data_IF_086736752883
#
_entry.id   IF_086736752883
#
_cell.length_a   1.000
_cell.length_b   1.000
_cell.length_c   1.000
_cell.angle_alpha   90.00
_cell.angle_beta   90.00
_cell.angle_gamma   90.00
#
_symmetry.space_group_name_H-M   'P 1'
#
loop_
_entity.id
_entity.type
_entity.pdbx_description
1 polymer ?
#
# COMPACT_ATOMS: atom_id res chain seq x y z
N UNK A 1 23.32 -33.97 -2.75
CA UNK A 1 22.34 -34.64 -2.06
C UNK A 1 21.48 -33.76 -2.56
N UNK A 2 20.15 -34.39 -2.06
CA UNK A 2 18.91 -32.89 -1.22
C UNK A 2 19.01 -32.36 0.10
N UNK A 3 18.89 -31.67 0.35
CA UNK A 3 18.72 -31.12 1.68
C UNK A 3 17.49 -30.82 2.52
N UNK A 4 17.02 -31.63 3.22
CA UNK A 4 15.62 -31.56 3.49
C UNK A 4 14.95 -30.93 4.56
N UNK A 5 13.96 -30.01 4.69
CA UNK A 5 13.44 -29.50 5.72
C UNK A 5 12.01 -30.25 6.10
N UNK A 6 11.13 -29.21 6.97
CA UNK A 6 9.76 -29.20 7.08
C UNK A 6 8.71 -28.18 6.36
N UNK A 7 9.46 -26.54 6.22
CA UNK A 7 9.06 -25.87 5.83
C UNK A 7 10.32 -25.34 4.53
N UNK A 8 9.94 -24.53 3.45
CA UNK A 8 10.55 -24.06 2.48
C UNK A 8 9.84 -22.92 2.14
N UNK A 9 10.37 -21.92 2.13
CA UNK A 9 9.59 -20.19 1.95
C UNK A 9 10.63 -19.51 0.45
N UNK A 10 9.52 -19.23 -0.33
CA UNK A 10 10.51 -18.80 -1.24
C UNK A 10 9.49 -16.88 -1.48
N UNK A 11 10.83 -16.44 -1.26
CA UNK A 11 10.07 -14.37 -0.91
C UNK A 11 10.46 -14.57 0.54
N UNK A 12 11.39 -13.44 0.99
CA UNK A 12 11.62 -13.00 2.25
C UNK A 12 10.83 -10.87 2.26
N UNK A 13 10.00 -11.33 1.63
CA UNK A 13 8.94 -9.94 1.63
C UNK A 13 8.51 -10.27 2.93
N UNK A 14 7.16 -9.59 3.42
CA UNK A 14 6.61 -9.12 4.64
C UNK A 14 6.28 -10.71 5.28
N UNK A 15 5.16 -11.16 4.09
CA UNK A 15 4.46 -12.35 4.32
C UNK A 15 5.14 -13.54 4.68
N UNK A 16 6.19 -13.92 3.60
CA UNK A 16 7.16 -15.18 3.57
C UNK A 16 8.39 -14.67 5.18
N UNK A 17 8.69 -13.85 5.40
CA UNK A 17 9.43 -13.50 7.00
C UNK A 17 8.31 -14.18 7.68
N UNK A 18 6.87 -13.47 8.29
CA UNK A 18 5.97 -13.85 9.29
C UNK A 18 5.49 -15.38 9.35
N UNK A 19 5.70 -15.73 8.16
CA UNK A 19 5.48 -17.39 8.22
C UNK A 19 6.44 -18.04 8.82
N UNK A 20 7.82 -17.96 7.79
CA UNK A 20 8.76 -18.82 8.17
C UNK A 20 9.05 -18.58 9.88
N UNK A 21 9.41 -17.43 10.23
CA UNK A 21 9.50 -17.23 11.60
C UNK A 21 8.71 -18.08 12.52
N UNK A 22 6.98 -17.54 12.23
CA UNK A 22 6.30 -18.34 12.72
C UNK A 22 6.17 -20.29 12.98
N UNK A 23 6.47 -20.45 11.58
CA UNK A 23 6.69 -22.17 11.70
C UNK A 23 7.89 -22.54 12.56
N UNK A 24 8.83 -21.45 12.31
CA UNK A 24 10.19 -21.98 13.47
C UNK A 24 9.90 -22.21 14.79
N UNK A 25 9.20 -20.85 15.41
CA UNK A 25 8.41 -20.84 16.99
C UNK A 25 8.03 -22.27 17.16
N UNK A 26 7.50 -23.00 15.87
CA UNK A 26 6.46 -24.08 16.27
C UNK A 26 7.53 -24.98 16.13
N UNK A 27 8.93 -25.22 16.37
CA UNK A 27 9.71 -25.95 15.94
C UNK A 27 9.85 -26.66 14.34
N UNK A 28 8.98 -26.47 13.16
CA UNK A 28 9.52 -26.85 12.28
C UNK A 28 11.45 -26.01 11.75
N UNK A 29 11.71 -27.47 11.23
CA UNK A 29 12.99 -26.86 10.18
C UNK A 29 12.64 -26.28 8.80
N UNK A 30 13.04 -24.61 9.11
CA UNK A 30 12.89 -23.71 7.96
C UNK A 30 13.93 -23.30 6.94
N UNK A 31 13.54 -23.33 5.92
CA UNK A 31 15.02 -22.19 4.97
C UNK A 31 13.51 -21.27 4.19
N UNK A 32 14.20 -20.39 4.33
CA UNK A 32 14.09 -18.89 3.74
C UNK A 32 14.67 -18.57 2.36
N UNK A 33 14.32 -18.36 1.15
CA UNK A 33 14.87 -17.76 0.06
C UNK A 33 14.26 -16.22 -0.32
N UNK A 34 15.41 -15.79 -0.83
CA UNK A 34 15.23 -14.21 -1.43
C UNK A 34 16.13 -13.88 -2.18
N UNK A 35 15.84 -13.52 -3.06
CA UNK A 35 16.61 -13.43 -4.30
C UNK A 35 17.23 -12.03 -4.75
N UNK A 36 16.50 -11.03 -4.01
CA UNK A 36 17.09 -9.60 -3.58
C UNK A 36 17.48 -9.24 -2.37
N UNK A 37 16.44 -7.79 -1.76
CA UNK A 37 16.70 -7.26 -0.51
C UNK A 37 15.80 -8.02 0.78
N UNK A 38 15.65 -8.58 1.83
CA UNK A 38 14.90 -9.04 2.88
C UNK A 38 14.14 -8.00 3.10
N UNK A 39 12.87 -8.07 3.53
CA UNK A 39 11.62 -7.16 3.83
C UNK A 39 10.84 -6.73 2.64
N UNK A 40 11.33 -7.45 1.23
CA UNK A 40 10.71 -7.14 0.21
C UNK A 40 10.38 -6.03 0.01
N UNK A 41 8.96 -5.68 -1.15
CA UNK A 41 8.87 -4.42 -1.75
C UNK A 41 7.89 -3.40 -0.47
N UNK A 42 7.91 -3.99 0.37
CA UNK A 42 7.77 -2.68 1.71
C UNK A 42 8.38 -2.39 2.37
N UNK A 43 9.32 -2.86 2.68
CA UNK A 43 10.31 -2.62 3.70
C UNK A 43 11.58 -1.44 2.84
N UNK A 44 11.76 -2.16 1.34
CA UNK A 44 12.75 -1.32 0.69
C UNK A 44 12.25 -0.39 -0.29
N UNK A 45 11.31 -0.46 -1.17
CA UNK A 45 10.73 0.45 -2.46
C UNK A 45 9.18 0.71 -2.05
N UNK A 46 8.64 0.33 -0.70
CA UNK A 46 7.35 0.70 -0.81
C UNK A 46 6.47 1.73 0.49
N UNK A 47 5.95 0.59 1.46
CA UNK A 47 5.55 1.32 2.76
C UNK A 47 6.90 2.03 3.53
N UNK A 48 7.39 1.61 3.94
CA UNK A 48 8.61 1.58 4.85
C UNK A 48 9.06 3.73 4.44
N UNK A 49 10.02 3.18 3.38
CA UNK A 49 10.50 4.35 2.41
C UNK A 49 9.24 5.63 2.35
N UNK A 50 8.22 4.90 1.65
CA UNK A 50 7.15 5.98 1.35
C UNK A 50 6.78 6.97 1.97
N UNK A 51 6.10 5.97 3.75
CA UNK A 51 6.15 7.07 4.73
C UNK A 51 7.21 7.83 5.63
N UNK A 52 8.48 7.64 5.42
CA UNK A 52 9.19 8.82 5.76
C UNK A 52 9.35 9.74 5.24
N UNK A 53 8.92 9.73 3.52
CA UNK A 53 9.12 10.48 2.62
C UNK A 53 8.04 11.74 2.89
N UNK A 54 6.77 10.97 2.97
CA UNK A 54 5.27 11.75 3.33
C UNK A 54 5.47 12.46 4.71
N UNK A 55 6.23 12.22 6.16
CA UNK A 55 6.78 12.88 6.78
C UNK A 55 7.68 14.00 6.36
N UNK A 56 8.50 14.16 5.29
CA UNK A 56 9.30 14.56 4.83
C UNK A 56 8.07 16.00 3.97
N UNK A 57 7.62 15.09 3.68
CA UNK A 57 6.73 16.34 2.57
C UNK A 57 5.60 17.23 3.74
N UNK A 58 5.20 16.37 5.01
CA UNK A 58 4.39 17.01 6.10
C UNK A 58 5.20 17.96 6.87
N UNK A 59 6.61 17.56 7.13
CA UNK A 59 7.24 18.82 7.60
C UNK A 59 7.44 20.02 6.61
N UNK A 60 7.39 19.99 5.14
CA UNK A 60 7.79 20.68 4.59
C UNK A 60 6.16 21.76 4.18
N UNK A 61 5.20 21.23 4.74
CA UNK A 61 3.70 21.88 4.49
C UNK A 61 3.53 22.43 5.61
N UNK A 62 3.98 21.72 6.91
CA UNK A 62 4.14 22.85 7.92
C UNK A 62 4.46 24.03 8.06
N UNK A 63 6.00 23.92 7.57
CA UNK A 63 6.84 25.06 7.01
C UNK A 63 6.36 25.85 6.68
N UNK A 64 5.93 25.67 5.22
CA UNK A 64 5.83 26.64 4.38
C UNK A 64 4.15 27.03 4.35
N UNK A 65 2.99 26.37 5.15
CA UNK A 65 2.23 26.85 4.89
C UNK A 65 1.19 26.96 6.15
N UNK A 66 1.89 26.35 7.32
CA UNK A 66 1.27 26.73 8.72
C UNK A 66 2.13 27.35 9.94
N UNK A 67 3.44 27.61 9.72
CA UNK A 67 3.99 27.92 10.53
C UNK A 67 4.40 29.82 11.12
N UNK A 68 4.00 30.40 9.71
CA UNK A 68 3.70 31.85 9.94
C UNK A 68 2.20 32.11 10.62
N UNK A 69 1.10 31.07 10.86
CA UNK A 69 -0.04 31.14 11.13
C UNK A 69 -0.11 31.02 12.83
N UNK A 70 0.90 29.92 13.26
CA UNK A 70 1.39 30.03 14.27
C UNK A 70 2.04 31.12 15.41
N UNK A 71 2.66 31.70 14.37
CA UNK A 71 3.51 32.99 14.75
C UNK A 71 5.26 32.70 14.75
N UNK A 72 5.57 32.00 13.77
CA UNK A 72 7.10 31.61 13.28
C UNK A 72 6.82 32.26 12.17
N UNK A 73 8.31 32.85 12.28
CA UNK A 73 9.04 33.95 11.09
C UNK A 73 10.02 32.86 11.02
N UNK A 74 9.55 32.01 9.80
CA UNK A 74 11.07 30.73 9.55
C UNK A 74 11.71 31.08 7.73
N UNK A 75 12.39 31.06 7.60
CA UNK A 75 13.39 31.41 6.72
C UNK A 75 14.01 29.63 6.16
N UNK A 76 13.52 28.93 5.10
CA UNK A 76 14.13 27.66 4.76
C UNK A 76 15.31 28.24 3.81
N UNK A 77 16.73 28.27 4.09
CA UNK A 77 17.80 28.41 3.53
C UNK A 77 17.84 27.20 2.41
N UNK A 78 17.80 25.50 3.05
CA UNK A 78 17.65 24.95 1.93
C UNK A 78 16.89 23.46 2.34
N UNK A 79 16.20 23.24 1.58
CA UNK A 79 16.46 21.39 1.23
C UNK A 79 16.52 20.60 1.13
N UNK A 80 17.68 19.58 1.16
CA UNK A 80 18.61 19.18 1.38
C UNK A 80 17.81 17.28 1.05
N UNK A 81 17.39 16.63 -0.06
CA UNK A 81 17.71 15.62 -0.32
C UNK A 81 18.18 14.49 0.10
N UNK A 82 19.35 14.73 -0.78
CA UNK A 82 19.96 13.87 -0.08
C UNK A 82 20.28 13.46 1.49
N UNK A 83 19.87 14.48 2.49
CA UNK A 83 19.77 14.09 3.45
C UNK A 83 18.87 13.12 4.15
N UNK A 84 17.23 13.55 3.37
CA UNK A 84 16.47 12.66 3.99
C UNK A 84 17.00 11.45 3.43
N UNK A 85 17.13 11.24 2.29
CA UNK A 85 17.09 9.69 1.45
C UNK A 85 18.38 8.68 2.15
N UNK A 86 19.38 9.28 2.90
CA UNK A 86 20.30 8.66 3.73
C UNK A 86 20.13 8.63 5.11
N UNK A 87 19.11 9.42 5.89
CA UNK A 87 18.59 9.30 6.93
C UNK A 87 17.54 8.08 6.53
N UNK A 88 16.56 8.42 5.78
CA UNK A 88 15.76 7.05 5.28
C UNK A 88 16.08 5.48 5.18
N UNK A 89 17.33 5.54 4.55
CA UNK A 89 18.36 4.41 3.80
C UNK A 89 18.77 3.73 5.30
N UNK A 90 19.31 4.54 6.19
CA UNK A 90 20.16 4.25 7.54
C UNK A 90 18.65 3.68 8.70
N UNK A 91 17.54 4.09 8.15
CA UNK A 91 16.07 3.62 8.82
C UNK A 91 15.30 2.23 8.38
N UNK A 92 15.82 2.19 6.64
CA UNK A 92 15.52 0.77 6.13
C UNK A 92 16.81 -0.25 6.90
N UNK A 93 18.27 -0.18 6.90
CA UNK A 93 19.48 -0.81 6.93
C UNK A 93 18.66 -1.49 8.65
N UNK A 94 18.77 -0.49 9.13
CA UNK A 94 17.83 -1.24 11.25
C UNK A 94 16.99 -2.15 11.24
N UNK A 95 16.11 -1.91 10.34
CA UNK A 95 15.28 -2.82 9.86
C UNK A 95 15.18 -4.27 9.26
N UNK A 96 16.41 -4.60 8.70
CA UNK A 96 17.01 -5.60 7.68
C UNK A 96 17.75 -5.89 9.44
N UNK A 97 18.78 -5.71 9.66
CA UNK A 97 19.37 -5.92 11.12
C UNK A 97 18.60 -6.44 12.20
N UNK A 98 16.87 -6.22 12.14
CA UNK A 98 15.75 -6.54 13.09
C UNK A 98 15.65 -7.92 12.60
N UNK A 99 15.30 -7.81 11.50
CA UNK A 99 15.03 -9.35 10.61
C UNK A 99 15.53 -10.23 10.99
N UNK A 100 17.25 -9.92 10.65
CA UNK A 100 18.68 -10.68 10.70
C UNK A 100 18.43 -11.54 11.79
N UNK A 101 18.41 -10.79 13.37
CA UNK A 101 18.32 -10.79 14.25
C UNK A 101 17.10 -11.82 14.52
N UNK A 102 15.84 -11.51 14.05
CA UNK A 102 14.44 -12.70 14.26
C UNK A 102 15.03 -13.65 13.74
N UNK A 103 15.61 -13.90 12.43
CA UNK A 103 15.81 -15.31 12.07
C UNK A 103 16.69 -15.92 12.37
N UNK A 104 17.83 -15.69 13.28
CA UNK A 104 18.87 -16.60 14.05
C UNK A 104 18.02 -16.52 15.64
N UNK A 105 17.68 -15.32 15.85
CA UNK A 105 16.75 -16.20 17.12
C UNK A 105 15.56 -17.36 16.62
N UNK A 106 14.87 -17.18 15.88
CA UNK A 106 14.07 -18.32 15.16
C UNK A 106 14.88 -19.64 14.89
N UNK A 107 15.85 -19.75 14.70
CA UNK A 107 16.51 -20.82 13.98
C UNK A 107 16.27 -21.09 12.17
N UNK A 108 15.79 -19.90 12.02
CA UNK A 108 15.20 -19.92 10.24
C UNK A 108 16.47 -19.99 9.41
N UNK A 109 17.03 -20.62 9.13
CA UNK A 109 18.15 -20.78 7.68
C UNK A 109 17.73 -19.55 6.68
N UNK A 110 18.30 -19.13 6.00
CA UNK A 110 18.26 -18.21 4.78
C UNK A 110 19.10 -18.45 3.78
N UNK A 111 18.94 -18.22 2.25
CA UNK A 111 19.75 -18.06 1.79
C UNK A 111 19.28 -16.63 0.31
N UNK A 112 20.20 -16.09 0.02
CA UNK A 112 19.71 -14.79 -0.29
C UNK A 112 20.54 -15.20 -1.68
N UNK A 113 19.65 -15.61 -2.85
CA UNK A 113 19.38 -16.52 -4.05
C UNK A 113 18.20 -16.72 -4.46
N UNK A 114 17.91 -16.32 -5.77
CA UNK A 114 16.41 -16.76 -6.42
C UNK A 114 16.57 -18.60 -6.42
N UNK A 115 15.23 -18.84 -5.83
CA UNK A 115 14.74 -20.22 -5.87
C UNK A 115 14.13 -20.53 -7.07
N UNK A 116 14.59 -21.57 -7.61
CA UNK A 116 13.76 -22.51 -8.77
C UNK A 116 13.07 -23.70 -8.31
N UNK A 117 11.62 -23.96 -8.96
CA UNK A 117 11.19 -25.39 -8.92
C UNK A 117 11.72 -26.37 -9.39
N UNK A 118 12.26 -26.91 -9.67
CA UNK A 118 12.38 -28.58 -9.95
C UNK A 118 11.35 -29.22 -10.59
N UNK A 119 10.75 -29.69 -9.23
CA UNK A 119 9.59 -30.75 -8.97
C UNK A 119 8.41 -29.88 -7.70
N UNK A 120 7.00 -30.39 -7.65
CA UNK A 120 6.21 -29.88 -7.09
C UNK A 120 6.71 -29.73 -5.67
N UNK A 121 7.61 -30.38 -4.95
CA UNK A 121 7.99 -30.78 -3.56
C UNK A 121 9.70 -30.06 -3.80
N UNK A 122 10.77 -29.76 -4.66
CA UNK A 122 11.70 -29.56 -4.76
C UNK A 122 12.50 -28.26 -5.39
N UNK A 123 12.96 -27.63 -4.71
CA UNK A 123 13.63 -26.35 -5.33
C UNK A 123 14.97 -26.58 -5.71
N UNK A 124 15.58 -26.00 -6.63
CA UNK A 124 16.97 -25.95 -6.74
C UNK A 124 17.60 -23.83 -6.75
N UNK A 125 18.86 -24.01 -5.78
CA UNK A 125 19.26 -22.80 -5.85
C UNK A 125 20.93 -22.87 -5.60
N UNK A 126 21.32 -21.99 -6.41
CA UNK A 126 22.77 -22.08 -6.72
C UNK A 126 23.40 -23.54 -7.17
N UNK A 127 22.58 -24.47 -7.72
CA UNK A 127 22.83 -25.82 -7.86
C UNK A 127 23.27 -26.72 -6.94
N UNK A 128 22.35 -26.10 -5.89
CA UNK A 128 22.40 -27.23 -4.48
C UNK A 128 20.50 -27.38 -4.50
N UNK A 129 19.65 -28.21 -4.27
CA UNK A 129 18.44 -29.29 -4.07
C UNK A 129 17.81 -29.20 -2.47
N UNK A 130 17.16 -28.78 -2.42
CA UNK A 130 15.94 -28.41 -1.13
C UNK A 130 14.83 -29.03 -1.43
N UNK A 131 14.26 -30.25 -0.44
CA UNK A 131 13.04 -30.08 -0.45
C UNK A 131 12.06 -30.43 0.86
N UNK A 132 10.90 -30.09 0.71
CA UNK A 132 10.18 -29.92 1.77
C UNK A 132 8.73 -30.76 1.81
N UNK A 133 7.74 -31.14 2.61
CA UNK A 133 6.25 -31.29 2.12
C UNK A 133 5.73 -30.10 2.68
N UNK A 134 5.98 -28.99 2.63
CA UNK A 134 5.32 -27.18 2.81
C UNK A 134 6.55 -26.53 2.13
N UNK A 135 5.29 -25.82 1.35
CA UNK A 135 6.69 -25.07 0.68
C UNK A 135 5.55 -23.69 0.26
N UNK A 136 5.94 -22.98 1.14
CA UNK A 136 5.25 -21.37 0.29
C UNK A 136 5.72 -20.56 -0.82
N UNK A 137 5.24 -20.29 -1.60
CA UNK A 137 5.00 -19.36 -2.37
C UNK A 137 5.18 -17.62 -2.09
N UNK A 138 5.43 -17.01 -1.53
CA UNK A 138 5.37 -15.55 -0.93
C UNK A 138 5.94 -14.43 -1.98
N UNK A 139 6.70 -14.64 -3.59
CA UNK A 139 7.49 -13.89 -4.10
C UNK A 139 6.73 -12.53 -4.76
N UNK A 140 5.73 -11.84 -4.34
CA UNK A 140 4.71 -10.77 -4.13
C UNK A 140 4.99 -10.36 -5.68
N UNK A 141 4.87 -8.76 -6.29
CA UNK A 141 4.37 -8.50 -7.02
C UNK A 141 5.60 -7.45 -7.54
N UNK A 142 5.54 -6.89 -9.06
CA UNK A 142 6.18 -5.61 -9.45
C UNK A 142 5.56 -4.67 -10.38
N UNK A 143 6.14 -3.36 -10.52
CA UNK A 143 5.41 -2.24 -10.86
C UNK A 143 5.20 -2.74 -12.56
N UNK A 144 4.01 -2.15 -13.43
CA UNK A 144 3.64 -2.03 -14.58
C UNK A 144 4.81 -0.52 -15.24
N UNK A 145 5.02 -1.19 -16.25
CA UNK A 145 5.18 -0.38 -17.50
C UNK A 145 3.57 -0.55 -18.48
N UNK A 146 3.44 0.70 -19.37
CA UNK A 146 2.62 0.87 -20.35
C UNK A 146 3.56 0.45 -21.67
N UNK A 147 2.81 -0.69 -22.26
CA UNK A 147 2.84 -0.94 -24.43
C UNK A 147 2.78 0.17 -25.12
N UNK A 148 3.81 1.15 -24.96
CA UNK A 148 3.56 2.24 -25.74
C UNK A 148 5.15 2.75 -26.10
N UNK A 149 5.29 3.42 -27.19
CA UNK A 149 6.70 4.03 -27.69
C UNK A 149 7.38 5.01 -26.38
N UNK A 150 8.57 4.52 -25.70
CA UNK A 150 9.63 5.30 -25.16
C UNK A 150 9.03 5.13 -23.59
N UNK A 151 8.07 4.41 -23.33
CA UNK A 151 7.88 4.18 -22.02
C UNK A 151 9.18 3.68 -21.05
N UNK A 152 10.03 3.37 -21.38
CA UNK A 152 10.89 2.64 -21.05
C UNK A 152 11.87 4.11 -20.30
N UNK A 153 11.63 5.38 -21.01
CA UNK A 153 11.95 6.46 -20.04
C UNK A 153 11.84 7.07 -19.05
N UNK A 154 10.83 6.62 -18.55
CA UNK A 154 9.70 6.57 -17.27
C UNK A 154 10.34 5.75 -16.16
N UNK A 155 10.43 6.22 -14.66
CA UNK A 155 10.57 5.22 -14.13
C UNK A 155 9.27 4.70 -13.20
N UNK A 156 9.46 3.59 -12.55
CA UNK A 156 7.93 3.19 -11.91
C UNK A 156 8.31 3.79 -10.15
N UNK A 157 7.58 3.13 -9.43
CA UNK A 157 7.61 3.10 -8.16
C UNK A 157 8.94 3.29 -7.30
N UNK A 158 9.41 2.00 -7.84
CA UNK A 158 11.17 1.66 -6.91
C UNK A 158 11.86 2.78 -7.40
N UNK A 159 11.40 3.30 -8.24
CA UNK A 159 12.65 4.22 -9.30
C UNK A 159 12.60 5.43 -8.88
N UNK A 160 11.36 5.70 -7.79
CA UNK A 160 11.12 7.25 -6.66
C UNK A 160 11.91 6.88 -6.10
N UNK A 161 11.94 6.16 -5.08
CA UNK A 161 12.66 5.96 -4.23
C UNK A 161 14.65 6.03 -4.54
N UNK A 162 14.83 5.37 -5.38
CA UNK A 162 16.26 5.88 -6.23
C UNK A 162 16.58 7.62 -6.74
N UNK A 163 15.19 8.30 -6.71
CA UNK A 163 15.85 9.53 -6.57
C UNK A 163 17.24 9.90 -6.35
N UNK A 164 17.80 10.85 -6.60
CA UNK A 164 18.98 11.79 -5.66
C UNK A 164 18.64 13.21 -5.69
N UNK A 165 17.40 13.55 -6.29
CA UNK A 165 17.17 15.07 -5.69
C UNK A 165 15.56 15.57 -6.05
N UNK A 166 14.69 15.98 -5.69
CA UNK A 166 13.38 16.44 -6.78
C UNK A 166 13.82 16.89 -7.76
N UNK A 167 12.95 16.38 -9.17
CA UNK A 167 13.08 16.99 -9.81
C UNK A 167 12.05 18.41 -10.14
N UNK A 168 12.46 19.13 -10.71
CA UNK A 168 11.77 20.41 -11.10
C UNK A 168 10.13 19.99 -11.17
N UNK A 169 10.29 19.21 -12.59
CA UNK A 169 8.87 18.89 -13.10
C UNK A 169 8.70 17.87 -13.24
N UNK A 170 7.45 17.37 -12.40
CA UNK A 170 7.39 15.34 -12.81
C UNK A 170 5.87 15.06 -13.08
N UNK A 171 5.37 14.21 -14.27
CA UNK A 171 4.49 13.57 -14.57
C UNK A 171 4.35 12.63 -13.68
N UNK A 172 2.97 12.33 -12.87
CA UNK A 172 3.03 11.10 -12.34
C UNK A 172 1.75 10.04 -13.21
N UNK A 173 1.59 8.98 -13.47
CA UNK A 173 0.83 8.72 -14.26
C UNK A 173 0.15 7.24 -13.78
N UNK A 174 -1.08 7.49 -13.05
CA UNK A 174 -1.81 6.43 -12.50
C UNK A 174 -3.26 6.72 -11.83
N UNK A 175 -3.79 6.23 -11.53
CA UNK A 175 -5.21 6.86 -10.66
C UNK A 175 -5.05 5.65 -9.42
N UNK A 176 -4.15 5.01 -8.65
CA UNK A 176 -4.20 4.12 -7.64
C UNK A 176 -3.79 5.24 -6.47
N UNK A 177 -3.77 4.48 -5.52
CA UNK A 177 -3.32 5.37 -4.07
C UNK A 177 -1.37 5.48 -4.42
N UNK A 178 -0.47 4.78 -5.18
CA UNK A 178 0.51 4.53 -5.33
C UNK A 178 0.73 6.06 -6.30
N UNK A 179 -0.30 6.14 -7.31
CA UNK A 179 -0.03 7.55 -7.73
C UNK A 179 0.01 8.96 -7.06
N UNK A 180 -1.08 8.50 -6.13
CA UNK A 180 -1.46 9.93 -5.27
C UNK A 180 -0.52 10.24 -4.48
N UNK A 181 -0.04 9.21 -3.30
CA UNK A 181 0.77 9.42 -2.53
C UNK A 181 2.20 9.84 -3.07
N UNK A 182 2.95 9.55 -4.03
CA UNK A 182 4.16 9.53 -4.81
C UNK A 182 4.14 11.11 -5.57
N UNK A 183 2.92 11.40 -6.26
CA UNK A 183 2.45 12.86 -6.51
C UNK A 183 2.11 13.88 -5.67
N UNK A 184 1.78 13.89 -4.27
CA UNK A 184 1.50 14.52 -2.93
C UNK A 184 3.06 14.89 -2.22
N UNK A 185 3.35 13.74 -2.00
CA UNK A 185 4.87 13.91 -2.12
C UNK A 185 6.03 14.85 -2.85
N UNK A 186 5.92 14.76 -3.67
CA UNK A 186 6.80 15.69 -4.88
C UNK A 186 6.45 16.67 -4.92
N UNK A 187 4.90 17.03 -5.03
CA UNK A 187 4.65 18.39 -5.16
C UNK A 187 5.04 19.24 -3.86
N UNK A 188 4.76 18.33 -2.37
CA UNK A 188 4.77 19.12 -1.39
C UNK A 188 6.15 19.24 -0.84
N UNK A 189 7.12 18.96 -1.40
CA UNK A 189 8.92 18.37 -1.63
C UNK A 189 9.47 19.95 -2.57
N UNK A 190 8.26 20.26 -3.26
CA UNK A 190 8.30 21.61 -4.18
C UNK A 190 8.69 21.49 -5.58
N UNK A 191 8.22 20.18 -6.27
CA UNK A 191 8.18 19.60 -7.61
C UNK A 191 7.09 20.40 -8.11
N UNK A 192 7.23 20.87 -9.36
CA UNK A 192 5.86 21.08 -10.31
C UNK A 192 5.29 19.66 -11.15
N UNK A 193 4.04 19.34 -10.33
CA UNK A 193 4.09 18.10 -10.27
C UNK A 193 2.73 17.90 -10.71
N UNK A 194 2.80 16.73 -11.76
CA UNK A 194 1.10 16.84 -12.67
C UNK A 194 0.96 14.92 -12.64
N UNK A 195 -0.73 15.38 -11.62
CA UNK A 195 -1.35 13.99 -11.75
C UNK A 195 -2.32 13.49 -12.96
N UNK A 196 -1.44 12.80 -13.78
CA UNK A 196 -2.86 12.10 -15.16
C UNK A 196 -3.27 10.91 -14.48
N UNK A 197 -4.77 11.12 -14.84
CA UNK A 197 -5.63 9.96 -14.69
C UNK A 197 -6.25 9.47 -15.88
N UNK A 198 -6.79 8.37 -16.23
CA UNK A 198 -7.48 8.01 -17.71
C UNK A 198 -9.31 8.25 -17.43
N UNK A 199 -9.30 8.02 -16.32
CA UNK A 199 -10.96 8.56 -15.78
C UNK A 199 -11.19 10.07 -15.36
N UNK A 200 -12.67 9.86 -14.71
CA UNK A 200 -12.74 11.10 -14.12
C UNK A 200 -11.96 12.03 -12.56
N UNK A 201 -11.39 10.94 -12.11
CA UNK A 201 -10.63 10.81 -10.85
C UNK A 201 -9.91 9.91 -10.37
N UNK A 202 -9.19 10.27 -9.99
CA UNK A 202 -8.21 9.54 -8.81
C UNK A 202 -8.97 8.31 -8.15
N UNK A 203 -8.52 6.93 -7.30
CA UNK A 203 -8.89 6.87 -5.92
C UNK A 203 -10.02 6.25 -5.99
N UNK A 204 -10.86 5.44 -7.25
CA UNK A 204 -11.98 5.55 -7.72
C UNK A 204 -13.08 4.36 -7.11
N UNK A 205 -12.16 3.37 -6.41
CA UNK A 205 -12.51 2.59 -5.37
C UNK A 205 -12.52 2.66 -3.84
N UNK A 206 -12.27 4.30 -3.62
CA UNK A 206 -12.44 4.54 -1.93
C UNK A 206 -13.84 5.63 -2.29
N UNK A 207 -14.79 5.83 -1.30
CA UNK A 207 -15.79 6.59 -1.08
C UNK A 207 -15.68 7.86 -2.20
N UNK A 208 -16.87 8.17 -2.82
CA UNK A 208 -16.28 8.76 -4.02
C UNK A 208 -16.87 10.98 -3.23
N UNK A 209 -17.45 11.00 -1.54
CA UNK A 209 -17.49 12.08 -1.18
C UNK A 209 -16.09 12.55 -0.38
N UNK A 210 -15.37 11.53 -0.15
CA UNK A 210 -14.31 11.87 0.23
C UNK A 210 -12.87 11.94 -0.63
N UNK A 211 -12.89 11.17 -1.86
CA UNK A 211 -11.87 11.26 -2.86
C UNK A 211 -12.61 13.04 -3.34
N UNK A 212 -13.62 12.96 -3.58
CA UNK A 212 -13.92 14.44 -4.01
C UNK A 212 -13.32 16.00 -3.07
N UNK A 213 -13.58 15.91 -1.87
CA UNK A 213 -12.22 16.32 -1.00
C UNK A 213 -11.47 16.65 -1.21
N UNK A 214 -10.57 15.27 -1.28
CA UNK A 214 -9.07 15.42 -1.82
C UNK A 214 -8.95 15.91 -3.58
N UNK A 215 -9.59 15.85 -4.13
CA UNK A 215 -9.84 16.89 -5.64
C UNK A 215 -9.85 18.61 -5.36
N UNK A 216 -10.69 18.70 -4.53
CA UNK A 216 -10.30 19.94 -4.12
C UNK A 216 -9.76 20.30 -3.68
N UNK A 217 -8.86 19.63 -2.55
CA UNK A 217 -7.47 20.29 -2.13
C UNK A 217 -6.65 20.32 -3.35
N UNK A 218 -6.55 18.83 -4.03
CA UNK A 218 -5.38 19.14 -5.26
C UNK A 218 -5.51 20.25 -5.87
N UNK A 219 -6.72 20.96 -6.07
CA UNK A 219 -6.89 22.20 -7.28
C UNK A 219 -6.63 23.42 -6.48
N UNK A 220 -5.83 23.20 -4.93
CA UNK A 220 -5.76 24.48 -4.57
C UNK A 220 -4.28 24.67 -4.31
N UNK A 221 -3.72 23.27 -4.30
CA UNK A 221 -2.40 23.14 -3.14
C UNK A 221 -1.30 22.37 -4.15
N UNK A 222 -2.10 21.61 -5.32
CA UNK A 222 -1.43 20.91 -6.11
C UNK A 222 -1.41 19.13 -5.33
N UNK A 223 -1.32 18.41 -6.20
CA UNK A 223 -0.79 18.17 -7.76
C UNK A 223 -1.41 18.47 -8.60
N UNK A 224 -1.10 18.95 -9.65
CA UNK A 224 -1.98 19.67 -11.23
C UNK A 224 -2.69 18.30 -11.20
N UNK A 225 -4.07 17.90 -11.13
CA UNK A 225 -4.40 16.77 -11.74
C UNK A 225 -5.40 17.15 -13.13
N UNK A 226 -4.81 16.22 -13.80
CA UNK A 226 -5.56 15.83 -15.22
C UNK A 226 -6.14 14.79 -15.56
N UNK A 227 -7.46 15.12 -15.87
CA UNK A 227 -8.42 13.96 -16.08
C UNK A 227 -8.64 13.49 -17.50
N UNK A 228 -9.30 12.25 -17.84
CA UNK A 228 -9.69 12.05 -19.23
C UNK A 228 -7.83 11.71 -19.88
N UNK A 229 -6.78 11.35 -19.21
CA UNK A 229 -5.68 11.05 -19.71
C UNK A 229 -5.14 10.39 -20.33
N UNK A 230 -4.34 9.40 -20.79
CA UNK A 230 -3.83 8.81 -21.22
C UNK A 230 -2.84 8.44 -22.33
N UNK A 231 -1.17 8.29 -21.41
CA UNK A 231 -0.12 8.55 -22.40
C UNK A 231 -0.39 7.46 -23.48
N UNK A 232 0.34 8.09 -24.41
CA UNK A 232 0.05 7.54 -26.28
C UNK A 232 1.26 7.33 -26.80
N UNK A 233 2.48 7.79 -26.15
CA UNK A 233 3.81 8.87 -26.26
C UNK A 233 4.98 9.53 -25.86
N UNK A 234 6.01 8.64 -25.43
CA UNK A 234 7.01 9.75 -24.69
C UNK A 234 8.01 9.59 -25.39
N UNK A 235 8.52 11.20 -25.61
CA UNK A 235 9.95 11.54 -25.94
C UNK A 235 10.67 11.86 -24.97
N UNK A 236 12.22 11.14 -25.52
CA UNK A 236 13.17 11.76 -24.85
C UNK A 236 13.92 12.93 -25.54
N UNK A 237 13.82 14.23 -25.01
CA UNK A 237 14.59 15.41 -25.42
C UNK A 237 15.81 15.59 -25.54
N UNK A 238 16.98 16.38 -26.51
CA UNK A 238 18.05 16.81 -26.61
C UNK A 238 18.69 17.05 -25.06
N UNK A 239 17.90 17.86 -24.36
CA UNK A 239 18.45 18.32 -23.04
C UNK A 239 17.77 17.49 -21.88
N UNK A 240 17.34 15.65 -22.17
CA UNK A 240 17.03 15.07 -21.31
C UNK A 240 15.28 15.17 -20.76
N UNK A 241 14.78 16.09 -21.01
CA UNK A 241 13.60 16.14 -20.70
C UNK A 241 12.86 15.40 -21.57
N UNK A 242 11.82 14.82 -20.98
CA UNK A 242 10.73 13.98 -21.22
C UNK A 242 9.58 14.95 -22.29
N UNK A 243 9.08 14.56 -23.09
CA UNK A 243 7.67 15.01 -23.83
C UNK A 243 6.91 14.16 -23.97
N UNK A 244 5.84 14.18 -23.26
CA UNK A 244 4.75 12.97 -22.84
C UNK A 244 3.03 13.59 -23.99
N UNK A 245 2.96 12.71 -24.49
CA UNK A 245 1.62 13.17 -25.77
C UNK A 245 0.37 12.07 -24.90
N UNK A 246 -0.97 12.73 -25.00
CA UNK A 246 -1.93 11.88 -24.50
C UNK A 246 -3.22 11.48 -25.48
N UNK A 247 -3.87 10.48 -25.48
CA UNK A 247 -4.89 10.68 -26.21
C UNK A 247 -6.09 11.42 -26.52
N UNK A 248 -5.97 12.51 -25.38
CA UNK A 248 -6.98 13.95 -25.40
C UNK A 248 -6.52 15.15 -25.84
N UNK A 249 -5.19 14.53 -26.80
CA UNK A 249 -4.34 15.77 -27.81
C UNK A 249 -3.50 16.60 -26.90
N UNK A 250 -3.68 16.65 -25.72
CA UNK A 250 -2.69 16.77 -24.95
C UNK A 250 -1.10 16.83 -24.53
N UNK A 251 -0.07 17.71 -24.85
CA UNK A 251 1.43 17.69 -23.88
C UNK A 251 1.47 18.04 -23.03
N UNK A 252 2.87 17.40 -22.48
CA UNK A 252 3.59 18.04 -21.39
C UNK A 252 5.16 17.74 -21.42
N UNK A 253 5.98 18.55 -20.86
CA UNK A 253 7.44 18.14 -21.23
C UNK A 253 8.04 18.25 -19.30
N UNK A 254 8.25 17.25 -19.26
CA UNK A 254 8.71 17.10 -17.52
C UNK A 254 10.48 16.55 -17.42
N UNK A 255 11.03 16.60 -16.49
CA UNK A 255 12.12 16.31 -16.00
C UNK A 255 12.05 14.96 -15.63
N UNK A 256 11.04 14.67 -15.11
CA UNK A 256 10.24 12.83 -14.46
C UNK A 256 9.46 12.60 -14.70
N UNK A 257 8.94 11.19 -15.47
CA UNK A 257 8.05 10.51 -15.43
C UNK A 257 7.35 9.25 -14.48
N UNK A 258 6.79 9.11 -13.89
CA UNK A 258 6.62 7.69 -12.74
C UNK A 258 5.43 7.26 -13.51
N UNK A 259 5.54 5.51 -13.89
CA UNK A 259 4.56 5.20 -14.36
C UNK A 259 3.90 4.41 -12.39
N UNK A 260 2.67 4.82 -12.38
CA UNK A 260 2.30 4.47 -11.18
C UNK A 260 0.51 3.78 -11.59
N UNK A 261 0.69 3.05 -12.56
CA UNK A 261 -0.92 2.22 -13.44
C UNK A 261 -1.39 1.15 -13.30
N UNK A 262 -0.26 0.45 -12.19
CA UNK A 262 -0.71 -0.72 -11.55
C UNK A 262 0.74 -1.42 -10.99
N UNK A 263 0.50 -3.02 -10.97
CA UNK A 263 1.32 -3.64 -10.26
C UNK A 263 0.82 -5.40 -11.18
N UNK A 264 1.95 -6.31 -11.05
CA UNK A 264 1.27 -7.10 -11.12
C UNK A 264 2.07 -8.29 -10.64
N UNK A 265 1.78 -9.94 -10.31
CA UNK A 265 2.39 -10.67 -9.47
C UNK A 265 3.45 -11.58 -10.36
N UNK A 266 4.50 -11.99 -9.44
CA UNK A 266 6.03 -12.62 -9.53
C UNK A 266 5.33 -13.90 -9.78
N UNK A 267 4.73 -14.21 -10.85
CA UNK A 267 4.43 -15.51 -11.35
C UNK A 267 5.34 -16.51 -12.40
N UNK A 268 6.33 -15.64 -12.67
CA UNK A 268 7.16 -16.60 -13.40
C UNK A 268 8.69 -16.61 -13.57
N UNK A 269 9.18 -17.29 -14.24
CA UNK A 269 11.10 -17.55 -14.38
C UNK A 269 11.40 -17.83 -13.00
N UNK A 270 10.70 -18.54 -12.18
CA UNK A 270 11.11 -19.46 -11.14
C UNK A 270 10.77 -20.82 -11.10
N UNK A 271 10.01 -21.06 -12.46
CA UNK A 271 9.65 -22.84 -12.67
C UNK A 271 8.50 -23.14 -12.10
N UNK A 272 7.89 -22.19 -11.68
CA UNK A 272 5.89 -22.44 -10.97
C UNK A 272 5.43 -23.56 -12.18
N UNK A 273 5.68 -23.55 -13.83
CA UNK A 273 5.04 -24.55 -14.72
C UNK A 273 5.41 -26.36 -14.26
N UNK A 274 6.32 -26.28 -13.76
CA UNK A 274 6.34 -27.94 -13.31
C UNK A 274 5.91 -27.50 -12.07
N UNK A 275 5.01 -27.34 -11.39
CA UNK A 275 4.82 -27.88 -10.24
C UNK A 275 2.96 -28.57 -11.12
N UNK A 276 2.43 -27.91 -11.67
CA UNK A 276 0.90 -28.02 -12.15
C UNK A 276 0.51 -26.55 -11.12
N UNK A 277 0.90 -25.91 -10.31
CA UNK A 277 -0.01 -24.50 -9.84
C UNK A 277 -0.94 -23.66 -10.71
N UNK A 278 -2.01 -23.49 -10.57
CA UNK A 278 -2.70 -22.48 -11.46
C UNK A 278 -2.72 -21.38 -11.32
N UNK A 279 -2.79 -20.76 -12.34
CA UNK A 279 -2.77 -19.50 -12.24
C UNK A 279 -4.60 -18.68 -12.63
N UNK A 280 -4.81 -17.53 -12.20
CA UNK A 280 -6.00 -17.31 -12.60
C UNK A 280 -5.61 -16.44 -13.53
N UNK A 281 -7.15 -16.39 -14.50
CA UNK A 281 -7.04 -15.13 -15.69
C UNK A 281 -6.75 -14.11 -15.47
N UNK A 282 -5.89 -13.28 -13.89
CA UNK A 282 -5.34 -11.97 -14.25
C UNK A 282 -3.51 -12.38 -14.18
N UNK A 283 -2.93 -13.86 -13.94
CA UNK A 283 -2.05 -14.01 -13.74
C UNK A 283 -1.55 -14.16 -12.29
N UNK A 284 -2.33 -14.28 -11.26
CA UNK A 284 -2.00 -14.54 -10.01
C UNK A 284 -2.09 -15.99 -9.56
N UNK A 285 -1.17 -16.31 -8.80
CA UNK A 285 -1.38 -17.75 -8.56
C UNK A 285 -2.77 -17.98 -7.40
N UNK A 286 -3.86 -18.88 -7.54
CA UNK A 286 -5.01 -19.45 -7.34
C UNK A 286 -4.59 -19.98 -5.80
N UNK A 287 -5.53 -19.15 -5.28
CA UNK A 287 -4.89 -19.44 -3.46
C UNK A 287 -6.84 -19.49 -2.70
N UNK A 288 -7.04 -21.06 -2.65
CA UNK A 288 -8.21 -20.88 -1.10
C UNK A 288 -8.33 -19.65 0.18
N UNK A 289 -9.47 -19.95 0.93
CA UNK A 289 -9.29 -19.34 1.90
C UNK A 289 -8.24 -19.65 3.54
N UNK A 290 -7.67 -20.85 3.14
CA UNK A 290 -6.31 -21.41 3.86
C UNK A 290 -5.03 -21.36 3.35
N UNK A 291 -5.30 -20.39 2.21
CA UNK A 291 -4.00 -20.09 1.24
C UNK A 291 -2.98 -21.24 0.59
N UNK A 292 -3.73 -22.32 0.15
CA UNK A 292 -3.72 -23.58 -0.64
C UNK A 292 -3.62 -23.16 -1.65
N UNK A 293 -2.79 -23.83 -2.66
CA UNK A 293 -2.77 -23.64 -4.00
C UNK A 293 -3.97 -25.11 -4.80
N UNK A 294 -4.07 -25.21 -5.87
CA UNK A 294 -4.47 -26.82 -6.83
C UNK A 294 -3.39 -27.62 -6.05
N UNK A 295 -2.28 -27.33 -5.56
CA UNK A 295 -1.57 -29.03 -5.61
C UNK A 295 -1.07 -29.16 -3.84
N UNK A 296 -1.50 -30.02 -3.55
CA UNK A 296 -1.52 -30.59 -2.39
C UNK A 296 0.01 -30.04 -1.66
N UNK A 297 0.63 -29.24 -0.37
CA UNK A 297 1.60 -29.41 0.17
C UNK A 297 2.33 -27.93 -0.57
N UNK A 298 1.63 -27.22 -1.50
CA UNK A 298 1.89 -25.36 -2.28
C UNK A 298 1.40 -24.68 -1.85
N UNK A 299 1.53 -23.60 -0.91
CA UNK A 299 0.70 -22.53 -0.67
C UNK A 299 0.95 -21.25 -1.21
N UNK A 300 0.20 -20.06 -1.49
CA UNK A 300 0.55 -18.61 -1.61
C UNK A 300 -0.12 -17.63 -1.58
N UNK A 301 0.48 -16.79 -0.79
CA UNK A 301 -0.17 -15.19 -0.06
C UNK A 301 0.55 -14.19 -0.36
N UNK A 302 0.12 -13.13 0.01
CA UNK A 302 0.37 -11.74 -0.41
C UNK A 302 0.07 -11.54 -1.80
N UNK A 303 0.96 -10.59 -2.15
CA UNK A 303 0.36 -9.89 -3.50
C UNK A 303 0.46 -10.89 -5.48
N UNK A 304 1.43 -11.91 -4.35
CA UNK A 304 1.16 -12.94 -5.73
C UNK A 304 -0.03 -13.69 -5.68
N UNK A 305 -0.84 -13.46 -4.80
CA UNK A 305 -2.00 -13.82 -5.23
C UNK A 305 -3.28 -13.09 -5.85
N UNK A 306 -3.26 -11.75 -5.34
CA UNK A 306 -3.93 -10.84 -5.79
C UNK A 306 -5.22 -10.64 -5.22
N UNK A 307 -5.13 -11.19 -3.97
CA UNK A 307 -6.45 -10.85 -3.06
C UNK A 307 -6.74 -9.90 -2.37
N UNK A 308 -5.66 -9.30 -1.65
CA UNK A 308 -5.13 -7.71 -1.18
C UNK A 308 -4.52 -7.53 -0.64
N UNK A 309 -3.64 -6.12 -1.64
CA UNK A 309 -2.14 -5.86 -1.35
C UNK A 309 -1.88 -4.99 -0.81
N UNK A 310 -1.93 -5.74 0.90
CA UNK A 310 -1.27 -4.99 2.17
C UNK A 310 -0.14 -5.39 3.01
N UNK A 311 0.72 -5.09 3.44
CA UNK A 311 1.74 -5.67 4.19
C UNK A 311 1.07 -6.20 5.26
N UNK A 312 0.12 -6.07 5.83
CA UNK A 312 -0.43 -6.57 7.42
C UNK A 312 -1.38 -7.77 7.23
N UNK A 313 -1.72 -7.46 5.62
CA UNK A 313 -2.62 -8.61 5.58
C UNK A 313 -1.85 -10.19 4.87
N UNK A 314 -0.46 -9.92 4.23
CA UNK A 314 0.49 -10.98 3.68
C UNK A 314 1.32 -11.74 5.04
N UNK A 315 1.24 -10.53 6.10
CA UNK A 315 1.86 -11.21 7.48
C UNK A 315 1.24 -11.76 8.23
N UNK A 316 -0.35 -11.08 8.29
CA UNK A 316 -1.45 -12.44 9.15
C UNK A 316 -1.62 -13.81 8.64
N UNK A 317 -2.21 -13.59 7.25
CA UNK A 317 -1.89 -15.05 6.23
C UNK A 317 -0.84 -15.79 6.74
N UNK A 318 0.20 -15.39 6.45
CA UNK A 318 1.48 -15.91 6.70
C UNK A 318 1.72 -16.51 8.34
N UNK A 319 1.09 -15.88 8.99
CA UNK A 319 0.92 -16.32 10.37
C UNK A 319 0.19 -17.28 10.55
N UNK A 320 -1.16 -16.82 9.93
CA UNK A 320 -2.09 -18.13 10.10
C UNK A 320 -2.14 -19.25 9.75
N UNK A 321 -1.10 -19.48 8.49
CA UNK A 321 -0.74 -20.21 7.66
C UNK A 321 0.12 -21.30 8.68
N UNK A 322 1.31 -20.66 9.12
CA UNK A 322 2.09 -21.46 10.06
C UNK A 322 1.29 -22.09 11.22
N UNK A 323 0.36 -21.06 11.78
CA UNK A 323 -0.47 -21.85 12.95
C UNK A 323 -1.30 -22.87 12.71
N UNK A 324 -1.58 -22.98 11.22
CA UNK A 324 -2.71 -24.17 10.68
C UNK A 324 -1.30 -25.48 10.60
N UNK A 325 -0.34 -24.91 10.05
CA UNK A 325 0.48 -26.42 9.78
C UNK A 325 1.67 -27.01 10.85
N UNK A 326 1.72 -26.14 11.66
CA UNK A 326 2.54 -26.62 12.92
C UNK A 326 2.48 -26.39 14.04
N UNK A 327 1.37 -25.92 14.50
CA UNK A 327 0.60 -25.63 15.77
C UNK A 327 -0.82 -26.17 15.83
N UNK A 328 -0.89 -27.02 14.85
CA UNK A 328 -2.53 -27.87 15.39
C UNK A 328 -3.58 -27.14 15.04
N UNK A 329 -3.29 -25.76 14.87
CA UNK A 329 -4.79 -24.94 14.85
C UNK A 329 -5.64 -25.54 12.91
N UNK A 330 -6.27 -26.32 13.20
CA UNK A 330 -6.67 -27.02 11.88
C UNK A 330 -7.53 -25.56 10.87
N UNK A 331 -8.19 -24.71 11.85
CA UNK A 331 -9.19 -23.98 11.04
C UNK A 331 -8.31 -22.29 11.28
N UNK A 332 -7.53 -22.65 11.21
CA UNK A 332 -6.84 -21.05 11.56
C UNK A 332 -6.40 -20.72 9.81
N UNK A 333 -7.07 -19.58 9.43
CA UNK A 333 -7.12 -18.62 8.77
C UNK A 333 -7.13 -17.12 9.04
N UNK A 334 -7.26 -16.16 7.43
CA UNK A 334 -7.57 -14.89 7.55
C UNK A 334 -9.12 -14.44 7.12
N UNK A 335 -9.43 -13.70 7.96
CA UNK A 335 -10.30 -13.27 7.51
C UNK A 335 -10.39 -11.75 6.52
N UNK A 336 -10.28 -11.63 5.76
CA UNK A 336 -10.54 -11.04 4.21
C UNK A 336 -10.88 -9.92 4.31
N UNK A 337 -12.32 -9.58 5.15
CA UNK A 337 -13.50 -8.90 5.58
C UNK A 337 -12.97 -7.48 6.44
N UNK A 338 -13.54 -6.60 5.85
CA UNK A 338 -13.49 -4.98 6.78
C UNK A 338 -11.85 -4.77 7.12
N UNK A 339 -10.76 -5.38 6.22
CA UNK A 339 -9.59 -4.64 6.46
C UNK A 339 -9.75 -2.95 5.98
N UNK A 340 -9.29 -2.18 7.27
CA UNK A 340 -8.78 -1.07 6.86
C UNK A 340 -7.68 -0.87 6.33
N UNK A 341 -7.96 0.79 5.32
CA UNK A 341 -6.65 0.67 4.47
C UNK A 341 -6.45 2.80 4.66
N UNK A 342 -5.31 3.09 4.49
CA UNK A 342 -4.76 4.16 4.62
C UNK A 342 -4.04 4.36 3.40
N UNK A 343 -4.59 5.78 2.59
CA UNK A 343 -3.79 6.52 1.51
C UNK A 343 -3.33 7.74 2.14
N UNK A 344 -1.85 7.53 2.07
CA UNK A 344 -1.03 9.22 2.69
C UNK A 344 -0.70 10.03 1.59
N UNK A 345 -2.18 10.62 0.90
CA UNK A 345 -2.55 11.54 0.46
C UNK A 345 -2.29 13.30 1.09
N UNK A 346 -2.67 13.81 0.39
CA UNK A 346 -2.49 14.97 1.49
C UNK A 346 -3.64 16.17 1.25
N UNK A 347 -4.98 16.15 2.00
CA UNK A 347 -4.98 15.31 3.50
C UNK A 347 -5.00 14.01 3.32
N UNK A 348 -4.99 13.16 4.22
CA UNK A 348 -4.67 11.98 4.28
C UNK A 348 -6.12 11.21 3.95
N UNK A 349 -6.21 9.68 3.81
CA UNK A 349 -7.52 9.56 3.35
C UNK A 349 -7.29 7.78 4.49
N UNK A 350 -8.38 7.43 5.23
CA UNK A 350 -8.58 6.14 5.86
C UNK A 350 -9.99 5.61 5.83
N UNK A 351 -9.69 4.65 5.12
CA UNK A 351 -11.25 3.93 4.54
C UNK A 351 -11.02 2.27 5.72
N UNK A 352 -12.34 1.75 5.51
CA UNK A 352 -12.82 0.64 6.34
C UNK A 352 -14.57 -0.03 6.19
N UNK A 353 -14.23 -0.94 5.55
CA UNK A 353 -15.81 -1.36 5.06
C UNK A 353 -16.22 -1.20 3.37
N UNK A 354 -17.47 -1.04 3.31
CA UNK A 354 -18.32 -0.71 2.33
C UNK A 354 -17.98 0.75 1.82
N UNK A 355 -17.85 1.38 0.89
CA UNK A 355 -18.19 2.56 0.43
C UNK A 355 -19.94 3.09 0.24
N UNK A 356 -20.55 4.18 -0.08
CA UNK A 356 -21.65 3.91 -0.06
C UNK A 356 -22.54 3.65 -1.69
N UNK A 357 -21.59 3.66 -2.62
CA UNK A 357 -21.94 2.93 -3.93
C UNK A 357 -22.05 1.75 -3.82
N UNK A 358 -20.98 0.87 -3.01
CA UNK A 358 -20.90 -0.42 -2.99
C UNK A 358 -22.03 -1.03 -1.92
N UNK A 359 -22.57 -0.52 -0.84
CA UNK A 359 -23.52 -0.89 -0.11
C UNK A 359 -24.84 -0.35 -1.04
N UNK A 360 -24.76 0.41 -1.27
CA UNK A 360 -26.34 0.96 -2.28
C UNK A 360 -26.38 -0.50 -2.92
N UNK A 361 -25.68 -0.52 -3.83
CA UNK A 361 -26.02 -1.94 -5.10
C UNK A 361 -25.76 -2.99 -4.44
N UNK A 362 -25.54 -3.43 -3.21
CA UNK A 362 -25.38 -4.42 -2.17
C UNK A 362 -26.43 -5.41 -1.60
N UNK A 363 -27.17 -3.98 -0.82
CA UNK A 363 -28.42 -3.79 0.16
C UNK A 363 -29.19 -3.49 -0.48
N UNK A 364 -29.76 -2.82 -1.36
CA UNK A 364 -30.55 -1.26 -2.01
C UNK A 364 -30.76 -0.36 -1.29
N UNK A 365 -31.03 0.86 -1.48
CA UNK A 365 -30.86 2.35 -1.17
C UNK A 365 -31.81 2.50 0.00
N UNK A 366 -32.76 1.64 -0.32
CA UNK A 366 -33.78 1.63 1.48
C UNK A 366 -33.09 1.20 2.73
N UNK A 367 -32.41 0.19 2.55
CA UNK A 367 -31.62 0.01 3.36
C UNK A 367 -30.10 0.50 4.11
N UNK A 368 -29.91 1.54 3.37
CA UNK A 368 -28.79 2.14 3.56
C UNK A 368 -29.02 3.70 4.48
N UNK A 369 -28.48 3.87 5.36
CA UNK A 369 -28.33 5.17 6.18
C UNK A 369 -26.85 5.63 5.81
N UNK A 370 -26.75 7.43 5.74
CA UNK A 370 -25.31 7.48 5.83
C UNK A 370 -25.18 8.98 6.43
N UNK A 371 -24.48 8.71 7.70
CA UNK A 371 -23.77 10.11 8.07
C UNK A 371 -22.82 10.88 7.76
N UNK A 372 -22.49 12.42 7.82
CA UNK A 372 -21.38 12.76 7.26
C UNK A 372 -21.46 14.13 8.02
N UNK A 373 -19.87 14.71 8.66
CA UNK A 373 -19.41 15.40 8.74
C UNK A 373 -18.00 16.08 8.56
N UNK A 374 -18.51 17.69 8.31
CA UNK A 374 -17.42 18.18 7.39
C UNK A 374 -17.09 19.50 8.25
N UNK A 375 -15.74 19.63 8.56
CA UNK A 375 -15.03 20.38 9.39
C UNK A 375 -13.72 21.21 9.22
N UNK A 376 -13.47 22.01 10.00
CA UNK A 376 -11.78 22.22 10.05
C UNK A 376 -11.29 22.30 11.02
N UNK A 377 -10.02 21.44 10.89
CA UNK A 377 -9.42 20.63 12.18
C UNK A 377 -9.05 22.02 12.15
N UNK A 378 -8.64 22.31 13.56
CA UNK A 378 -8.12 23.47 14.66
C UNK A 378 -6.31 23.37 14.07
N UNK A 379 -5.96 22.36 13.96
CA UNK A 379 -4.50 22.79 13.39
C UNK A 379 -4.13 23.46 11.93
N UNK A 380 -5.44 23.42 11.39
CA UNK A 380 -5.71 24.05 9.95
C UNK A 380 -6.42 25.24 10.07
N UNK A 381 -7.45 25.52 10.92
CA UNK A 381 -8.15 26.39 11.34
C UNK A 381 -7.74 27.99 11.70
N UNK A 382 -6.19 28.64 11.89
CA UNK A 382 -6.13 29.92 12.34
C UNK A 382 -6.03 31.01 10.98
N UNK A 383 -5.71 30.20 10.00
CA UNK A 383 -5.41 30.95 8.64
C UNK A 383 -5.86 30.98 7.74
N UNK A 384 -5.42 31.06 6.61
CA UNK A 384 -6.19 31.54 5.10
C UNK A 384 -6.19 30.02 4.28
N UNK A 385 -5.11 29.26 5.00
CA UNK A 385 -4.63 28.15 4.11
C UNK A 385 -5.39 26.47 4.91
N UNK A 386 -6.81 26.48 5.33
CA UNK A 386 -7.63 25.88 5.81
C UNK A 386 -7.86 24.60 5.00
N UNK A 387 -7.90 23.66 5.45
CA UNK A 387 -7.68 22.50 4.93
C UNK A 387 -8.98 21.66 5.96
N UNK A 388 -10.00 21.07 5.20
CA UNK A 388 -11.27 20.14 5.85
C UNK A 388 -10.62 19.14 6.03
N UNK A 389 -11.40 18.54 6.89
CA UNK A 389 -11.65 17.30 7.29
C UNK A 389 -12.71 16.67 6.90
N UNK A 390 -13.33 15.76 6.27
CA UNK A 390 -14.35 14.99 6.13
C UNK A 390 -14.56 13.20 6.80
N UNK A 391 -15.78 13.11 7.62
CA UNK A 391 -15.92 11.99 8.37
C UNK A 391 -17.33 11.45 7.63
N UNK A 392 -17.20 9.88 7.31
CA UNK A 392 -18.35 9.37 7.05
C UNK A 392 -18.59 7.89 7.66
N UNK A 393 -19.57 7.72 7.74
CA UNK A 393 -20.42 6.66 7.86
C UNK A 393 -21.39 5.96 7.24
N UNK A 394 -21.59 4.53 6.82
CA UNK A 394 -22.04 3.99 6.61
C UNK A 394 -22.93 3.05 6.99
N UNK A 395 -24.03 3.08 7.34
CA UNK A 395 -24.78 2.04 8.19
C UNK A 395 -26.13 1.21 7.01
N UNK A 396 -26.32 -0.18 7.68
CA UNK A 396 -27.18 -0.95 7.68
C UNK A 396 -28.31 -0.96 8.16
N UNK A 397 -29.41 -1.35 7.41
CA UNK A 397 -31.28 -1.79 8.33
C UNK A 397 -31.13 -1.07 9.54
N UNK A 398 -32.22 -1.66 10.14
CA UNK A 398 -33.16 -1.09 11.52
C UNK A 398 -31.96 -0.58 12.33
N UNK A 399 -31.04 -1.47 13.10
CA UNK A 399 -30.36 -1.53 13.62
C UNK A 399 -28.65 -0.56 13.27
N UNK A 400 -28.88 -0.60 12.29
CA UNK A 400 -28.24 1.19 11.91
C UNK A 400 -26.60 0.24 12.19
N UNK A 401 -26.31 -1.10 11.73
CA UNK A 401 -24.91 -1.70 11.41
C UNK A 401 -23.91 -0.74 10.78
N UNK A 402 -22.74 -0.37 11.40
CA UNK A 402 -21.73 0.85 10.97
C UNK A 402 -20.95 -1.15 9.59
N UNK A 403 -21.41 -0.74 8.57
CA UNK A 403 -20.35 -1.42 7.23
C UNK A 403 -19.61 -0.63 6.75
N UNK A 404 -19.89 0.62 6.87
CA UNK A 404 -18.38 1.44 6.18
C UNK A 404 -17.92 2.66 7.26
N UNK A 405 -16.92 3.39 7.31
CA UNK A 405 -16.22 4.10 7.80
C UNK A 405 -15.18 4.77 6.90
N UNK A 406 -15.34 5.87 6.61
CA UNK A 406 -14.44 6.90 5.80
C UNK A 406 -14.25 7.83 6.31
N UNK A 407 -12.96 8.28 6.17
CA UNK A 407 -12.34 9.83 6.68
C UNK A 407 -11.40 10.53 5.61
N UNK A 408 -11.48 11.98 5.45
CA UNK A 408 -9.99 12.42 4.82
C UNK A 408 -9.52 13.62 5.91
N UNK A 409 -8.82 13.70 6.09
CA UNK A 409 -8.04 15.09 7.19
C UNK A 409 -6.65 14.78 8.25
N UNK A 410 -6.80 15.51 8.72
CA UNK A 410 -5.54 15.43 9.92
C UNK A 410 -5.96 14.79 10.82
N UNK A 411 -4.69 13.49 10.84
CA UNK A 411 -4.93 12.38 12.03
C UNK A 411 -5.41 11.56 11.30
N UNK A 412 -6.38 11.17 10.38
CA UNK A 412 -7.09 10.10 9.96
C UNK A 412 -6.46 8.76 9.77
N UNK A 413 -5.27 9.23 9.53
CA UNK A 413 -4.09 7.46 9.75
C UNK A 413 -4.38 6.90 11.10
N UNK A 414 -4.57 7.66 11.73
CA UNK A 414 -4.43 7.21 12.99
C UNK A 414 -5.07 7.08 13.97
N UNK A 415 -6.52 7.43 13.53
CA UNK A 415 -8.01 7.35 14.03
C UNK A 415 -8.33 6.17 13.32
N UNK A 416 -8.08 5.93 11.86
CA UNK A 416 -8.55 4.37 11.47
C UNK A 416 -8.62 3.21 12.16
N UNK A 417 -7.64 2.50 12.69
CA UNK A 417 -7.46 1.64 13.04
C UNK A 417 -8.07 1.20 13.90
N UNK A 418 -8.22 2.17 15.22
CA UNK A 418 -9.65 2.13 16.64
C UNK A 418 -10.51 2.10 16.00
N UNK A 419 -10.87 2.03 14.99
CA UNK A 419 -12.57 2.45 14.43
C UNK A 419 -13.10 1.01 13.83
N UNK A 420 -11.91 0.58 12.99
CA UNK A 420 -12.03 -0.87 12.17
C UNK A 420 -11.82 -1.90 13.28
N UNK A 421 -11.47 -1.82 14.49
CA UNK A 421 -11.67 -2.99 15.59
C UNK A 421 -13.17 -2.96 15.97
N UNK A 422 -14.28 -1.53 16.51
CA UNK A 422 -15.37 -1.43 16.70
C UNK A 422 -16.21 -2.17 15.35
N UNK A 423 -15.51 -1.89 14.39
CA UNK A 423 -16.51 -2.34 13.27
C UNK A 423 -16.46 -3.91 13.44
N UNK A 424 -15.08 -4.72 13.19
CA UNK A 424 -15.26 -6.05 13.22
C UNK A 424 -15.64 -6.78 14.38
N UNK A 425 -16.16 -5.51 15.31
CA UNK A 425 -16.84 -5.82 16.79
C UNK A 425 -18.22 -6.25 16.16
N UNK A 426 -18.67 -5.78 15.00
CA UNK A 426 -20.20 -5.23 14.74
C UNK A 426 -21.09 -4.44 15.35
N UNK A 427 -20.32 -3.21 15.39
CA UNK A 427 -20.84 -1.91 16.50
C UNK A 427 -21.43 -1.37 15.27
N UNK A 428 -23.06 -0.64 16.06
CA UNK A 428 -24.38 0.29 15.86
C UNK A 428 -23.79 1.16 15.92
N UNK A 429 -24.73 2.08 15.12
CA UNK A 429 -24.35 4.24 15.55
C UNK A 429 -24.98 4.61 16.57
N UNK A 430 -25.43 3.27 17.30
CA UNK A 430 -26.08 3.30 18.83
C UNK A 430 -24.95 3.41 19.32
N UNK A 431 -24.26 2.16 19.31
CA UNK A 431 -22.75 1.74 19.96
C UNK A 431 -22.18 3.37 20.13
N UNK A 432 -21.53 3.87 18.57
CA UNK A 432 -20.95 5.21 18.76
C UNK A 432 -21.89 6.57 19.27
N UNK A 433 -22.96 6.69 19.42
CA UNK A 433 -24.06 7.52 19.96
C UNK A 433 -23.55 7.43 21.42
N UNK A 434 -23.36 7.01 21.87
CA UNK A 434 -23.57 6.28 23.57
C UNK A 434 -22.19 6.66 23.81
N UNK A 435 -20.93 6.48 23.35
CA UNK A 435 -19.70 6.78 23.55
C UNK A 435 -19.51 8.17 23.72
N UNK A 436 -18.85 9.16 24.60
CA UNK A 436 -18.26 10.09 25.15
C UNK A 436 -17.56 10.17 24.42
N UNK A 437 -17.85 11.52 23.73
CA UNK A 437 -16.58 11.88 22.95
C UNK A 437 -15.06 12.41 23.52
N UNK A 438 -14.41 12.24 22.72
CA UNK A 438 -12.70 12.90 23.60
C UNK A 438 -12.86 14.68 22.89
N UNK A 439 -13.45 15.55 23.41
CA UNK A 439 -13.11 16.99 23.12
C UNK A 439 -11.60 17.60 23.06
N UNK A 440 -10.81 18.48 22.43
CA UNK A 440 -11.15 18.85 21.16
C UNK A 440 -10.67 17.74 20.16
N UNK A 441 -10.78 16.72 19.53
CA UNK A 441 -10.07 16.13 18.62
C UNK A 441 -11.22 15.28 17.34
N UNK A 442 -10.67 15.31 16.13
CA UNK A 442 -11.13 15.20 14.80
C UNK A 442 -11.63 13.56 15.04
N UNK A 443 -11.58 12.60 16.28
CA UNK A 443 -11.77 11.76 16.23
C UNK A 443 -13.89 11.63 16.50
N UNK A 444 -13.74 12.74 17.30
CA UNK A 444 -15.40 13.13 17.64
C UNK A 444 -16.04 13.21 17.28
N UNK A 445 -15.97 13.31 15.73
CA UNK A 445 -16.73 13.17 14.93
C UNK A 445 -17.64 12.36 14.21
N UNK A 446 -17.04 10.80 14.56
CA UNK A 446 -17.49 9.46 14.26
C UNK A 446 -18.25 9.54 15.25
N UNK A 447 -18.31 9.76 16.69
CA UNK A 447 -19.20 9.68 17.73
C UNK A 447 -20.35 11.01 17.84
N UNK A 448 -20.32 11.82 17.02
CA UNK A 448 -21.28 13.20 17.49
C UNK A 448 -21.75 13.14 16.41
N UNK A 449 -22.09 12.61 15.09
CA UNK A 449 -22.68 12.73 13.72
C UNK A 449 -24.28 12.89 13.79
N UNK A 450 -24.93 13.22 13.39
CA UNK A 450 -26.62 13.35 13.87
C UNK A 450 -27.22 12.95 12.20
#
# INVERSE_FOLDING_TARGET
MVKEYDYIVIGGGSGGIASANRAAMHGAKVILFEGKEVGGTCVNVGCVPKKVMWYGAQVAETLHRYAGEYGFDVTINKFDFATLKANRQAYIDRIHGSYERGFDSNGVERVYEYARFVDPHTVEVAGERYTAPHILIATGGHALYPNIPGSEYGITSDGFFELDEVPKRTAVIGAGYIAVEVAGVLNALGSDTHLFVRKDRPLRTFDKDIVDVLVDEMAKSGPTLHTHANATEVVKNADDSLTISFDNGETITVDCLIWAIGRTANTSGFGLEKTGVKLTEKGTIYSDEFENTSVPGIYALGDVTGKLDLTPVAVKAGRQLSERLFNNKADAKLDYTDVATVVFSHPVIGSVGLTEEKAIAKYGVENIKVYKSSFTPMYTALGDNRQPSTMKLVTLGDDEKIIGLHGIGYGVDEMIQGFSVAIKMGATKADFDNTVAIHPTGSEEFVTMR
#
